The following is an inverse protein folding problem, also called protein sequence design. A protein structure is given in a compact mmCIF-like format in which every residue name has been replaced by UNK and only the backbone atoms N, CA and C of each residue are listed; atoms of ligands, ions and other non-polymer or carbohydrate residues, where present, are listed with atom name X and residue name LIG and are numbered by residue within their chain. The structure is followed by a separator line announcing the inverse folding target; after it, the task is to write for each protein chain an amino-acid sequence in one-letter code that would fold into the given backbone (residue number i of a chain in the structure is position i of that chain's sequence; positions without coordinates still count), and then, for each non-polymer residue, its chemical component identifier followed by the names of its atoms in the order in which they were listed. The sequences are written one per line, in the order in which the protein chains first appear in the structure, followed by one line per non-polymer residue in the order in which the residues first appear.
data_IF_393090782737
#
_entry.id   IF_393090782737
#
_cell.length_a   1.000
_cell.length_b   1.000
_cell.length_c   1.000
_cell.angle_alpha   90.00
_cell.angle_beta   90.00
_cell.angle_gamma   90.00
#
_symmetry.space_group_name_H-M   'P 1'
#
loop_
_entity.id
_entity.type
_entity.pdbx_description
1 polymer ?
#
# COMPACT_ATOMS: atom_id res chain seq x y z
N UNK A 1 1.58 -22.33 0.19
CA UNK A 1 0.96 -21.25 -0.66
C UNK A 1 0.54 -20.20 0.30
N UNK A 2 1.08 -19.13 0.35
CA UNK A 2 1.24 -18.09 0.63
C UNK A 2 -0.21 -17.16 0.44
N UNK A 3 -0.83 -16.76 1.69
CA UNK A 3 -2.01 -16.17 1.87
C UNK A 3 -2.11 -14.87 1.57
N UNK A 4 -2.89 -14.01 0.99
CA UNK A 4 -2.74 -12.56 1.22
C UNK A 4 -4.26 -12.48 1.98
N UNK A 5 -3.74 -11.32 2.54
CA UNK A 5 -5.09 -10.51 2.70
C UNK A 5 -5.31 -9.64 2.02
N UNK A 6 -6.77 -9.90 1.53
CA UNK A 6 -7.68 -8.55 0.86
C UNK A 6 -7.60 -7.55 1.53
N UNK A 7 -7.29 -6.53 1.26
CA UNK A 7 -8.05 -4.94 1.29
C UNK A 7 -9.28 -4.12 0.81
N UNK A 8 -9.99 -3.41 1.74
CA UNK A 8 -11.23 -3.15 0.44
C UNK A 8 -10.53 -1.98 -0.69
N UNK A 9 -11.37 -1.71 -1.50
CA UNK A 9 -10.88 -0.76 -2.41
C UNK A 9 -10.86 0.39 -2.21
N UNK A 10 -9.76 1.31 -2.61
CA UNK A 10 -9.41 2.29 -2.30
C UNK A 10 -9.81 3.13 -3.63
N UNK A 11 -10.58 4.19 -3.04
CA UNK A 11 -11.33 5.10 -3.93
C UNK A 11 -10.47 6.22 -4.47
N UNK A 12 -9.89 6.35 -5.34
CA UNK A 12 -9.22 7.93 -6.00
C UNK A 12 -9.65 8.34 -6.86
N UNK A 13 -10.05 9.74 -6.37
CA UNK A 13 -9.83 10.79 -7.64
C UNK A 13 -8.43 11.52 -8.45
N UNK A 14 -8.91 11.85 -9.92
CA UNK A 14 -6.84 12.20 -10.35
C UNK A 14 -7.74 13.92 -10.15
N UNK A 15 -6.90 14.71 -9.38
CA UNK A 15 -7.23 16.42 -9.57
C UNK A 15 -6.14 17.00 -10.54
N UNK A 16 -6.02 18.15 -10.71
CA UNK A 16 -5.52 18.87 -11.61
C UNK A 16 -3.71 18.95 -10.91
N UNK A 17 -3.89 18.89 -9.62
CA UNK A 17 -2.66 18.86 -8.57
C UNK A 17 -1.37 17.58 -8.79
N UNK A 18 -2.38 16.62 -9.69
CA UNK A 18 -1.81 14.97 -9.37
C UNK A 18 -1.33 15.10 -11.11
N UNK A 19 -1.33 15.96 -12.21
CA UNK A 19 -1.00 15.46 -13.26
C UNK A 19 -0.52 16.85 -13.40
N UNK A 20 0.65 16.41 -15.05
CA UNK A 20 1.39 17.10 -15.40
C UNK A 20 0.54 17.87 -16.71
N UNK A 21 1.55 18.80 -17.63
CA UNK A 21 0.94 20.28 -17.99
C UNK A 21 -0.05 19.08 -19.45
N UNK A 22 0.29 17.50 -19.68
CA UNK A 22 -0.97 17.18 -20.41
C UNK A 22 -1.78 16.26 -20.24
N UNK A 23 -2.45 16.76 -18.59
CA UNK A 23 -3.24 15.97 -18.26
C UNK A 23 -3.56 14.46 -17.55
N UNK A 24 -1.84 14.32 -18.17
CA UNK A 24 -1.66 12.22 -17.34
C UNK A 24 -1.27 12.80 -15.93
N UNK A 25 -1.51 11.48 -15.06
CA UNK A 25 -0.95 11.71 -13.52
C UNK A 25 0.48 11.51 -14.24
N UNK A 26 0.96 12.35 -13.42
CA UNK A 26 2.87 12.84 -13.31
C UNK A 26 3.20 11.22 -12.67
N UNK A 27 4.10 10.36 -13.47
CA UNK A 27 4.81 9.20 -12.83
C UNK A 27 5.11 8.74 -11.54
N UNK A 28 5.53 9.62 -10.96
CA UNK A 28 5.65 9.84 -9.57
C UNK A 28 4.82 9.86 -8.22
N UNK A 29 3.28 10.24 -8.53
CA UNK A 29 2.20 10.07 -8.06
C UNK A 29 1.63 9.13 -7.85
N UNK A 30 1.95 7.67 -8.63
CA UNK A 30 1.04 6.81 -8.10
C UNK A 30 1.32 5.93 -7.17
N UNK A 31 3.17 6.67 -6.89
CA UNK A 31 3.97 5.78 -5.71
C UNK A 31 3.13 6.50 -4.44
N UNK A 32 2.21 7.95 -4.62
CA UNK A 32 2.05 8.31 -3.49
C UNK A 32 0.55 7.56 -3.19
N UNK A 33 -0.34 7.36 -4.25
CA UNK A 33 -1.55 7.12 -4.68
C UNK A 33 -1.90 5.43 -3.57
N UNK A 34 -0.41 4.54 -4.53
CA UNK A 34 -0.36 3.19 -3.40
C UNK A 34 -0.26 3.40 -1.78
N UNK A 35 0.50 4.43 -1.91
CA UNK A 35 0.94 5.10 -0.01
C UNK A 35 -0.31 5.25 0.75
N UNK A 36 -1.12 5.91 0.03
CA UNK A 36 -2.66 6.57 0.78
C UNK A 36 -2.86 4.89 1.03
N UNK A 37 -3.16 4.21 -0.15
CA UNK A 37 -3.91 2.56 -0.03
C UNK A 37 -3.38 2.23 1.15
N UNK A 38 -2.00 1.82 1.22
CA UNK A 38 -1.39 1.06 2.18
C UNK A 38 -1.58 1.73 3.56
N UNK A 39 -1.74 3.07 3.42
CA UNK A 39 -1.95 3.86 5.26
C UNK A 39 -3.09 3.57 5.88
N UNK A 40 -4.16 3.47 4.51
CA UNK A 40 -5.69 3.29 4.62
C UNK A 40 -6.02 1.79 5.54
N UNK A 41 -4.78 0.57 5.25
CA UNK A 41 -5.13 -0.49 5.37
C UNK A 41 -4.95 -0.74 7.09
N UNK A 42 -3.60 0.26 7.09
CA UNK A 42 -2.90 0.01 8.51
C UNK A 42 -4.09 0.99 9.45
N UNK A 43 -4.98 2.04 8.79
CA UNK A 43 -5.47 3.10 9.93
C UNK A 43 -6.74 2.19 10.16
N UNK A 44 -7.52 1.54 9.19
CA UNK A 44 -8.68 0.53 9.59
C UNK A 44 -8.27 -0.78 10.44
N UNK A 45 -7.32 -1.07 10.45
CA UNK A 45 -6.53 -2.03 11.30
C UNK A 45 -6.36 -1.68 12.68
N UNK A 46 -6.08 -0.38 12.88
CA UNK A 46 -5.98 0.13 14.19
C UNK A 46 -4.32 0.26 14.72
N UNK A 47 -3.75 0.14 13.65
CA UNK A 47 -2.18 0.79 13.44
C UNK A 47 -2.41 2.45 12.85
N UNK A 48 -1.21 3.11 13.40
CA UNK A 48 -1.51 4.56 13.37
C UNK A 48 -0.16 5.00 13.43
N UNK A 49 0.39 5.64 12.30
CA UNK A 49 2.39 5.81 12.16
C UNK A 49 2.34 6.70 13.46
N UNK A 50 1.82 7.63 13.86
CA UNK A 50 1.97 8.59 14.83
C UNK A 50 2.28 7.85 16.03
N UNK A 51 1.57 6.64 16.78
CA UNK A 51 1.89 5.49 17.63
C UNK A 51 2.83 5.46 17.39
N UNK A 52 3.04 4.34 16.64
CA UNK A 52 4.39 4.09 16.19
C UNK A 52 5.73 4.92 16.05
N UNK A 53 5.80 6.08 15.81
CA UNK A 53 6.92 7.15 16.07
C UNK A 53 6.98 7.61 17.13
N UNK A 54 5.93 7.77 18.12
CA UNK A 54 6.40 7.76 19.39
C UNK A 54 6.91 6.39 20.15
N UNK A 55 6.61 5.21 19.81
CA UNK A 55 7.35 4.37 20.38
C UNK A 55 8.99 4.48 19.55
N UNK A 56 9.14 5.19 18.77
CA UNK A 56 10.48 4.91 18.04
C UNK A 56 10.26 4.11 16.75
N UNK A 57 9.20 3.76 16.33
CA UNK A 57 8.83 2.76 15.19
C UNK A 57 8.88 3.43 13.46
N UNK A 58 9.18 2.90 12.66
CA UNK A 58 8.21 3.17 11.61
C UNK A 58 8.12 2.48 10.53
N UNK A 59 7.11 2.55 9.62
CA UNK A 59 7.36 1.42 8.25
C UNK A 59 8.09 2.22 7.34
N UNK A 60 9.15 1.49 6.78
CA UNK A 60 9.95 1.92 5.30
C UNK A 60 9.76 1.09 4.88
N UNK A 61 9.67 1.83 3.05
CA UNK A 61 10.15 1.12 2.13
C UNK A 61 11.14 0.70 1.57
N UNK A 62 11.43 -0.81 1.15
CA UNK A 62 12.67 -1.18 0.71
C UNK A 62 12.72 -1.72 -0.17
N UNK A 63 12.03 -2.05 -0.96
CA UNK A 63 11.66 -2.61 -2.62
C UNK A 63 10.34 -2.06 -2.67
N UNK A 64 10.41 -0.98 -3.92
CA UNK A 64 9.13 -1.36 -5.14
C UNK A 64 9.88 -1.15 -6.15
N UNK A 65 8.56 -2.58 -7.23
CA UNK A 65 8.85 -2.44 -8.20
C UNK A 65 7.29 -1.92 -9.00
N UNK A 66 7.35 -1.17 -10.57
CA UNK A 66 5.74 -0.15 -10.77
C UNK A 66 5.82 -0.73 -12.32
N UNK A 67 5.04 -0.87 -12.72
CA UNK A 67 4.55 -1.38 -13.92
C UNK A 67 3.59 -0.19 -14.12
N UNK A 68 3.96 0.44 -14.91
CA UNK A 68 2.74 1.87 -15.88
C UNK A 68 2.53 1.22 -16.99
N UNK A 69 1.20 0.95 -16.99
CA UNK A 69 0.41 -0.16 -18.09
C UNK A 69 -0.02 0.91 -19.17
N UNK A 70 -0.92 2.06 -18.47
CA UNK A 70 -1.83 2.62 -18.88
C UNK A 70 -1.94 4.36 -18.44
N UNK A 71 -1.92 5.46 -18.95
CA UNK A 71 -1.91 6.68 -18.27
C UNK A 71 -3.46 6.83 -17.72
N UNK A 72 -3.60 7.45 -16.64
CA UNK A 72 -4.37 7.78 -15.75
C UNK A 72 -4.75 9.52 -15.99
N UNK A 73 -5.73 9.66 -16.23
CA UNK A 73 -6.09 11.16 -16.72
C UNK A 73 -6.65 12.16 -15.56
N UNK A 74 -6.36 13.46 -15.97
CA UNK A 74 -7.71 14.19 -15.09
C UNK A 74 -8.88 14.68 -15.20
N UNK A 75 -9.52 13.85 -13.67
CA UNK A 75 -11.14 13.75 -13.82
C UNK A 75 -11.36 12.40 -13.70
N UNK A 76 -10.48 11.30 -14.03
CA UNK A 76 -10.62 9.65 -13.71
C UNK A 76 -11.24 9.42 -12.50
N UNK A 77 -12.07 8.62 -12.02
CA UNK A 77 -12.52 8.20 -10.68
C UNK A 77 -11.96 6.55 -10.95
N UNK A 78 -11.25 6.38 -9.84
CA UNK A 78 -10.24 4.90 -9.99
C UNK A 78 -10.16 4.72 -9.00
N UNK A 79 -9.84 2.84 -8.54
CA UNK A 79 -9.62 2.41 -7.58
C UNK A 79 -8.52 1.46 -7.44
N UNK A 80 -8.11 1.65 -6.49
CA UNK A 80 -6.76 0.80 -5.72
C UNK A 80 -6.81 -0.71 -5.09
N UNK A 81 -6.43 -1.71 -5.46
CA UNK A 81 -7.01 -2.75 -5.07
C UNK A 81 -5.60 -3.15 -4.53
N UNK A 82 -5.62 -3.57 -3.34
CA UNK A 82 -4.50 -3.66 -2.43
C UNK A 82 -4.70 -5.37 -1.43
N UNK A 83 -3.79 -6.14 -2.07
CA UNK A 83 -3.35 -7.88 -1.61
C UNK A 83 -2.03 -7.15 -0.63
N UNK A 84 -1.95 -7.85 0.83
CA UNK A 84 -1.09 -7.93 1.54
C UNK A 84 -0.62 -9.22 1.98
N UNK A 85 1.15 -9.52 1.94
CA UNK A 85 1.41 -10.90 2.38
C UNK A 85 2.67 -10.55 3.60
N UNK A 86 2.38 -11.37 4.37
CA UNK A 86 3.54 -11.77 5.32
C UNK A 86 5.03 -11.68 5.45
N UNK A 87 5.72 -11.20 5.26
CA UNK A 87 7.06 -11.98 4.09
C UNK A 87 7.64 -12.43 5.64
N UNK A 88 7.98 -11.47 6.80
CA UNK A 88 8.46 -12.22 8.21
C UNK A 88 7.93 -11.62 8.98
N UNK A 89 8.01 -11.37 9.95
CA UNK A 89 7.66 -10.63 11.36
C UNK A 89 7.58 -9.57 11.32
N UNK A 90 9.05 -9.06 10.58
CA UNK A 90 9.34 -8.05 10.23
C UNK A 90 8.88 -6.89 9.01
N UNK A 91 8.79 -8.07 8.18
CA UNK A 91 8.34 -7.19 6.76
C UNK A 91 7.01 -8.03 6.25
N UNK A 92 6.39 -6.68 4.76
CA UNK A 92 5.44 -7.47 4.69
C UNK A 92 5.32 -7.05 3.15
N UNK A 93 4.44 -7.94 2.28
CA UNK A 93 4.64 -6.91 0.65
C UNK A 93 3.02 -7.18 0.46
N UNK A 94 3.00 -5.62 -0.08
CA UNK A 94 1.70 -4.72 -0.83
C UNK A 94 1.37 -5.23 -2.49
N UNK A 95 0.65 -5.56 -2.91
CA UNK A 95 0.60 -6.19 -3.90
C UNK A 95 -0.56 -5.46 -4.48
N UNK A 96 -0.32 -3.90 -5.03
CA UNK A 96 -1.44 -3.34 -5.62
C UNK A 96 -1.41 -2.69 -6.48
N UNK A 97 -2.79 -2.41 -7.27
CA UNK A 97 -3.22 -2.20 -8.50
C UNK A 97 -3.97 -1.22 -8.65
N UNK A 98 -4.03 -0.29 -9.19
CA UNK A 98 -4.94 0.40 -9.96
C UNK A 98 -5.81 0.10 -11.15
N UNK A 99 -7.23 0.09 -10.84
CA UNK A 99 -7.86 -0.20 -11.76
C UNK A 99 -9.36 0.72 -12.29
N UNK A 100 -9.26 1.28 -13.41
CA UNK A 100 -10.56 1.64 -14.15
C UNK A 100 -11.58 0.61 -13.75
N UNK A 101 -12.97 1.48 -12.91
CA UNK A 101 -14.08 0.32 -12.77
C UNK A 101 -14.83 0.33 -13.84
N UNK A 102 -14.89 0.97 -14.93
CA UNK A 102 -15.95 1.50 -15.87
C UNK A 102 -15.17 -0.11 -17.04
N UNK A 103 -13.95 -0.18 -17.11
CA UNK A 103 -13.73 -1.00 -18.07
C UNK A 103 -12.91 -2.54 -17.87
N UNK A 104 -12.35 -1.93 -16.21
CA UNK A 104 -11.38 -2.97 -15.87
C UNK A 104 -10.47 -3.33 -15.93
N UNK A 105 -9.39 -2.33 -16.56
CA UNK A 105 -8.62 -2.15 -16.99
C UNK A 105 -7.31 -1.68 -16.01
N UNK A 106 -6.64 -2.36 -15.85
CA UNK A 106 -5.34 -2.08 -14.98
C UNK A 106 -4.39 -0.62 -15.37
N UNK A 107 -3.88 0.05 -14.79
CA UNK A 107 -3.33 1.17 -15.67
C UNK A 107 -2.23 1.38 -14.65
N UNK A 108 -2.00 0.74 -13.89
CA UNK A 108 -0.70 0.80 -12.86
C UNK A 108 -0.43 -0.59 -12.16
N UNK A 109 0.67 -1.29 -11.60
CA UNK A 109 0.75 -2.69 -11.08
C UNK A 109 1.89 -1.86 -9.60
N UNK A 110 1.70 -1.81 -8.42
CA UNK A 110 2.94 -2.05 -7.63
C UNK A 110 3.45 -3.73 -6.94
N UNK A 111 4.43 -3.66 -6.76
CA UNK A 111 5.08 -4.40 -5.51
C UNK A 111 5.62 -4.02 -4.27
N UNK A 112 5.27 -3.43 -3.48
CA UNK A 112 5.99 -2.68 -2.26
C UNK A 112 6.64 -3.89 -1.37
N UNK A 113 7.89 -3.61 -0.87
CA UNK A 113 8.15 -4.44 0.49
C UNK A 113 8.55 -3.30 1.19
N UNK A 114 7.65 -3.74 2.04
CA UNK A 114 7.79 -2.77 3.24
C UNK A 114 8.22 -3.31 4.99
N UNK A 115 9.56 -2.59 5.57
CA UNK A 115 9.89 -3.45 6.69
C UNK A 115 9.46 -2.37 8.13
N UNK A 116 9.03 -2.88 9.17
CA UNK A 116 9.05 -2.41 10.30
C UNK A 116 10.72 -2.18 10.70
N UNK A 117 10.72 -0.99 11.32
CA UNK A 117 12.08 -0.46 11.64
C UNK A 117 11.97 -0.05 13.30
N UNK A 118 13.15 -0.02 13.98
CA UNK A 118 13.54 0.70 15.36
C UNK A 118 13.88 2.10 14.79
N UNK A 119 13.81 3.73 14.85
CA UNK A 119 14.17 4.28 14.33
C UNK A 119 15.41 5.07 14.99
N UNK A 120 15.81 4.61 16.43
CA UNK A 120 17.29 4.64 16.86
C UNK A 120 18.41 3.82 16.45
N UNK A 121 17.92 2.15 16.59
CA UNK A 121 18.90 1.41 16.07
C UNK A 121 19.14 1.09 14.41
N UNK A 122 17.90 1.76 13.31
CA UNK A 122 17.76 1.70 11.86
C UNK A 122 17.52 0.12 11.78
N UNK A 123 17.43 -0.87 12.95
CA UNK A 123 17.56 -2.72 12.63
C UNK A 123 15.84 -3.10 12.51
N UNK A 124 15.35 -4.03 11.76
CA UNK A 124 14.25 -4.29 11.61
C UNK A 124 13.49 -4.91 12.89
N UNK A 125 12.27 -4.55 13.35
CA UNK A 125 11.78 -4.54 14.54
C UNK A 125 10.40 -5.57 14.29
N UNK A 126 9.83 -6.48 15.32
CA UNK A 126 8.59 -7.30 14.85
C UNK A 126 7.47 -6.35 14.86
N UNK A 127 6.44 -6.25 14.04
CA UNK A 127 5.53 -5.98 13.82
C UNK A 127 4.53 -5.87 15.25
N UNK A 128 3.78 -4.75 15.49
CA UNK A 128 3.02 -5.12 16.50
C UNK A 128 2.10 -5.83 16.90
N UNK A 129 1.55 -6.35 18.02
CA UNK A 129 0.53 -7.85 18.09
C UNK A 129 -0.64 -7.78 17.75
N UNK A 130 -1.15 -6.79 17.31
CA UNK A 130 -2.42 -6.38 16.55
C UNK A 130 -2.34 -6.76 15.21
N UNK A 131 -1.01 -6.11 14.41
CA UNK A 131 -1.07 -6.65 12.77
C UNK A 131 -0.34 -7.81 12.74
N UNK A 132 0.61 -8.60 13.52
CA UNK A 132 0.67 -10.01 13.70
C UNK A 132 -0.79 -11.09 13.97
N UNK A 133 -1.66 -10.79 14.72
CA UNK A 133 -2.81 -11.26 14.51
C UNK A 133 -3.81 -10.92 13.72
N UNK A 134 -3.64 -10.27 12.57
CA UNK A 134 -4.39 -9.84 11.07
C UNK A 134 -4.02 -10.71 10.39
N UNK A 135 -2.63 -11.00 10.10
CA UNK A 135 -1.89 -12.12 9.28
C UNK A 135 -2.30 -13.92 10.02
N UNK A 136 -2.44 -13.71 10.92
CA UNK A 136 -2.93 -15.15 11.83
C UNK A 136 -4.36 -15.28 11.34
N UNK A 137 -5.47 -14.74 12.08
CA UNK A 137 -6.48 -14.89 11.34
C UNK A 137 -6.66 -15.08 9.72
N UNK A 138 -5.97 -14.52 9.06
CA UNK A 138 -5.93 -14.59 7.65
C UNK A 138 -5.84 -16.48 7.24
N UNK A 139 -4.29 -16.66 8.22
CA UNK A 139 -3.70 -17.95 8.49
C UNK A 139 -5.14 -19.16 8.44
N UNK A 140 -5.71 -18.97 9.65
CA UNK A 140 -7.02 -20.13 10.22
C UNK A 140 -8.11 -19.71 9.42
N UNK A 141 -8.53 -18.65 8.68
CA UNK A 141 -9.67 -18.71 8.25
C UNK A 141 -9.61 -19.85 6.34
N UNK A 142 -9.16 -20.59 6.15
CA UNK A 142 -8.73 -21.03 5.16
C UNK A 142 -8.93 -22.51 5.28
#
# INVERSE_FOLDING_TARGET
MRKHIQHRDFLLDIYIEDTDFQGFVYHANYLKFFERARSNFLLENGIFHKDLVQNSLAFVVKRAEMDFLLPAKLEDSLVIKTAIEKKSKARMIFYQSMVNPEDGKILCRGVIEVCLINLVTKKPQIFPNDLLLIFNKGELNE
#
